data_IF_622421641061
#
_entry.id   IF_622421641061
#
_cell.length_a   1.000
_cell.length_b   1.000
_cell.length_c   1.000
_cell.angle_alpha   90.00
_cell.angle_beta   90.00
_cell.angle_gamma   90.00
#
_symmetry.space_group_name_H-M   'P 1'
#
loop_
_entity.id
_entity.type
_entity.pdbx_description
1 polymer ?
#
# COMPACT_ATOMS: atom_id res chain seq x y z
N UNK A 1 24.60 -26.62 16.02
CA UNK A 1 26.00 -26.70 15.38
C UNK A 1 26.19 -25.58 17.27
N UNK A 2 25.80 -24.71 16.93
CA UNK A 2 25.42 -23.87 18.15
C UNK A 2 24.61 -23.86 19.34
N UNK A 3 24.64 -25.53 19.63
CA UNK A 3 24.24 -26.21 20.99
C UNK A 3 25.04 -26.75 20.98
N UNK A 4 26.11 -27.18 22.74
CA UNK A 4 26.27 -27.63 23.32
C UNK A 4 26.08 -29.29 23.36
N UNK A 5 26.43 -30.25 24.19
CA UNK A 5 26.48 -31.51 24.56
C UNK A 5 25.29 -31.89 25.48
N UNK A 6 25.08 -30.46 26.53
CA UNK A 6 24.06 -30.05 27.69
C UNK A 6 22.79 -29.76 27.35
N UNK A 7 22.92 -29.11 25.91
CA UNK A 7 21.49 -28.66 25.54
C UNK A 7 21.36 -26.95 25.97
N UNK A 8 23.03 -26.36 26.11
CA UNK A 8 23.09 -24.99 26.16
C UNK A 8 23.79 -24.28 24.71
N UNK A 9 22.70 -23.12 24.76
CA UNK A 9 23.24 -22.47 23.51
C UNK A 9 24.12 -21.85 23.30
N UNK A 10 24.86 -21.70 22.38
CA UNK A 10 26.45 -21.39 22.43
C UNK A 10 26.19 -20.26 20.98
N UNK A 11 26.43 -18.52 21.68
CA UNK A 11 25.97 -17.29 21.36
C UNK A 11 27.43 -16.92 20.54
N UNK A 12 28.55 -17.38 20.76
CA UNK A 12 29.94 -16.87 20.09
C UNK A 12 30.12 -17.37 18.80
N UNK A 13 29.27 -19.27 18.69
CA UNK A 13 29.23 -20.04 17.62
C UNK A 13 28.48 -19.23 16.57
N UNK A 14 27.00 -18.90 17.27
CA UNK A 14 25.90 -18.54 16.44
C UNK A 14 26.73 -17.33 15.66
N UNK A 15 27.50 -16.32 16.63
CA UNK A 15 27.99 -15.04 16.10
C UNK A 15 28.75 -14.93 14.67
N UNK A 16 30.01 -16.48 14.82
CA UNK A 16 30.46 -17.01 14.08
C UNK A 16 30.21 -17.16 12.48
N UNK A 17 29.02 -17.67 12.85
CA UNK A 17 28.49 -18.56 11.66
C UNK A 17 27.47 -17.59 10.19
N UNK A 18 27.02 -16.11 11.11
CA UNK A 18 26.46 -14.88 10.20
C UNK A 18 27.66 -13.90 9.56
N UNK A 19 28.66 -13.90 10.99
CA UNK A 19 29.59 -12.93 10.38
C UNK A 19 29.89 -12.39 9.41
N UNK A 20 29.33 -13.36 7.98
CA UNK A 20 30.46 -13.15 6.48
C UNK A 20 29.08 -12.54 6.20
N UNK A 21 28.23 -12.14 6.25
CA UNK A 21 26.80 -11.29 5.36
C UNK A 21 26.00 -10.53 6.21
N UNK A 22 26.35 -10.31 7.83
CA UNK A 22 24.91 -9.49 8.23
C UNK A 22 25.97 -8.30 9.44
N UNK A 23 25.71 -7.22 9.41
CA UNK A 23 26.53 -5.92 10.42
C UNK A 23 25.26 -6.53 11.66
N UNK A 24 26.17 -6.49 12.38
CA UNK A 24 25.61 -6.34 14.10
C UNK A 24 25.43 -5.26 14.17
N UNK A 25 24.13 -5.02 15.04
CA UNK A 25 23.81 -3.43 15.19
C UNK A 25 23.54 -3.26 16.71
N UNK A 26 23.71 -2.92 17.96
CA UNK A 26 23.96 -2.39 19.47
C UNK A 26 22.77 -1.86 19.47
N UNK A 27 22.28 -1.10 18.61
CA UNK A 27 21.01 -0.18 18.95
C UNK A 27 19.67 -0.90 18.50
N UNK A 28 18.60 -0.74 19.21
CA UNK A 28 17.72 -1.68 19.06
C UNK A 28 16.32 -0.27 19.91
N UNK A 29 15.40 -0.22 19.49
CA UNK A 29 14.42 0.44 19.85
C UNK A 29 13.28 -0.82 19.75
N UNK A 30 12.69 -1.06 21.01
CA UNK A 30 11.34 -2.11 21.01
C UNK A 30 10.43 -1.83 21.57
N UNK A 31 8.98 -1.94 20.72
CA UNK A 31 7.81 -1.55 21.47
C UNK A 31 7.53 -2.74 22.64
N UNK A 32 7.74 -1.91 24.14
CA UNK A 32 7.40 -2.98 25.18
C UNK A 32 5.64 -2.55 25.27
N UNK A 33 4.97 -3.83 25.83
CA UNK A 33 3.62 -3.30 26.24
C UNK A 33 3.21 -4.51 26.94
N UNK A 34 2.37 -4.78 28.47
CA UNK A 34 1.55 -5.66 29.05
C UNK A 34 0.80 -6.39 28.31
N UNK A 35 1.26 -7.95 27.76
CA UNK A 35 0.63 -8.74 27.34
C UNK A 35 1.69 -8.96 25.97
N UNK A 36 2.75 -8.35 25.71
CA UNK A 36 3.80 -8.87 24.90
C UNK A 36 3.78 -10.53 24.42
N UNK A 37 4.87 -10.79 25.73
CA UNK A 37 4.90 -12.22 25.59
C UNK A 37 3.46 -13.58 25.81
N UNK A 38 2.62 -12.90 26.40
CA UNK A 38 1.35 -13.67 25.99
C UNK A 38 0.41 -13.98 24.85
N UNK A 39 0.54 -12.91 23.89
CA UNK A 39 0.47 -12.30 22.63
C UNK A 39 1.26 -13.41 22.04
N UNK A 40 2.77 -13.47 21.92
CA UNK A 40 3.68 -14.54 21.17
C UNK A 40 3.27 -15.95 21.90
N UNK A 41 2.96 -16.36 23.00
CA UNK A 41 2.31 -17.71 23.36
C UNK A 41 1.26 -18.05 22.78
N UNK A 42 0.05 -17.03 22.67
CA UNK A 42 -1.46 -17.35 21.88
C UNK A 42 -1.07 -17.52 20.28
N UNK A 43 -0.02 -17.06 19.52
CA UNK A 43 0.82 -17.58 18.12
C UNK A 43 0.97 -18.68 17.98
N UNK A 44 1.82 -19.31 19.04
CA UNK A 44 2.61 -20.46 19.27
C UNK A 44 1.98 -21.88 19.45
N UNK A 45 0.68 -21.64 20.23
CA UNK A 45 -0.13 -22.32 20.62
C UNK A 45 -1.34 -22.87 19.23
N UNK A 46 -1.33 -24.48 19.38
CA UNK A 46 -1.99 -24.89 18.33
C UNK A 46 -3.43 -24.54 18.84
N UNK A 47 -4.07 -24.17 17.46
CA UNK A 47 -5.79 -24.13 18.03
C UNK A 47 -6.67 -25.30 18.41
N UNK A 48 -7.07 -25.55 19.58
CA UNK A 48 -8.25 -26.16 19.76
C UNK A 48 -9.54 -26.62 18.85
N UNK A 49 -9.73 -25.93 17.89
CA UNK A 49 -11.06 -25.35 17.35
C UNK A 49 -11.30 -26.60 15.81
N UNK A 50 -11.71 -26.91 14.75
CA UNK A 50 -12.53 -27.76 13.67
C UNK A 50 -12.93 -26.73 13.00
N UNK A 51 -12.24 -27.25 11.48
CA UNK A 51 -13.17 -26.25 10.34
C UNK A 51 -14.25 -27.63 10.30
N UNK A 52 -15.28 -26.83 10.04
CA UNK A 52 -16.84 -27.52 9.76
C UNK A 52 -17.10 -27.06 8.48
N UNK A 53 -17.46 -27.83 7.11
CA UNK A 53 -17.75 -27.20 6.28
C UNK A 53 -19.36 -26.96 6.73
N UNK A 54 -20.13 -25.54 5.87
CA UNK A 54 -21.49 -25.66 5.88
C UNK A 54 -22.20 -26.29 4.63
N UNK A 55 -22.30 -27.52 4.43
CA UNK A 55 -22.80 -27.84 3.50
C UNK A 55 -24.13 -27.79 2.88
N UNK A 56 -25.29 -27.08 3.64
CA UNK A 56 -26.27 -26.36 2.99
C UNK A 56 -26.12 -25.25 1.90
N UNK A 57 -25.03 -24.48 2.50
CA UNK A 57 -24.31 -23.54 1.76
C UNK A 57 -23.33 -23.83 0.46
N UNK A 58 -22.64 -25.02 0.77
CA UNK A 58 -21.64 -25.33 -0.38
C UNK A 58 -22.17 -26.06 -1.50
N UNK A 59 -23.11 -26.25 -1.37
CA UNK A 59 -23.90 -27.71 -2.37
C UNK A 59 -24.85 -26.85 -3.05
N UNK A 60 -25.25 -25.67 -3.12
CA UNK A 60 -26.04 -24.84 -3.93
C UNK A 60 -25.20 -24.72 -5.46
N UNK A 61 -25.81 -24.30 -6.41
CA UNK A 61 -25.27 -24.91 -8.21
C UNK A 61 -24.53 -22.97 -7.84
N UNK A 62 -24.77 -22.73 -7.76
CA UNK A 62 -23.54 -21.20 -7.36
C UNK A 62 -22.27 -21.24 -6.60
N UNK A 63 -21.91 -22.42 -5.85
CA UNK A 63 -21.47 -22.51 -4.76
C UNK A 63 -20.46 -23.82 -4.67
N UNK A 64 -21.07 -24.57 -5.60
CA UNK A 64 -20.22 -25.60 -5.85
C UNK A 64 -18.81 -25.79 -6.31
N UNK A 65 -18.61 -25.12 -7.24
CA UNK A 65 -17.46 -24.55 -7.74
C UNK A 65 -16.33 -23.26 -7.33
N UNK A 66 -17.12 -22.38 -6.13
CA UNK A 66 -16.17 -21.70 -5.80
C UNK A 66 -15.13 -22.05 -5.49
N UNK A 67 -14.11 -20.93 -5.51
CA UNK A 67 -12.60 -20.87 -5.12
C UNK A 67 -12.37 -19.84 -4.41
N UNK A 68 -13.44 -19.21 -3.63
CA UNK A 68 -13.57 -18.32 -3.03
C UNK A 68 -13.96 -18.66 -1.65
N UNK A 69 -13.52 -18.72 -0.26
CA UNK A 69 -13.73 -18.99 1.10
C UNK A 69 -14.26 -18.09 1.67
N UNK A 70 -15.18 -18.75 2.57
CA UNK A 70 -15.57 -17.78 3.72
C UNK A 70 -15.72 -19.25 4.82
N UNK A 71 -14.82 -17.88 6.31
CA UNK A 71 -14.80 -18.81 7.14
C UNK A 71 -15.48 -18.00 8.47
N UNK A 72 -16.29 -18.57 9.26
CA UNK A 72 -17.25 -17.59 10.52
C UNK A 72 -16.27 -18.33 11.54
N UNK A 73 -15.75 -17.24 12.89
CA UNK A 73 -15.24 -17.92 13.70
C UNK A 73 -13.74 -16.36 14.11
N UNK A 74 -13.44 -16.71 15.58
CA UNK A 74 -12.38 -16.00 15.77
C UNK A 74 -11.00 -16.08 14.82
N UNK A 75 -10.63 -15.07 14.32
CA UNK A 75 -9.92 -14.81 13.18
C UNK A 75 -8.63 -15.39 13.38
N UNK A 76 -8.37 -14.91 14.90
CA UNK A 76 -6.89 -15.78 15.45
C UNK A 76 -7.04 -17.27 14.64
N UNK A 77 -8.06 -18.47 15.61
CA UNK A 77 -8.25 -19.45 14.90
C UNK A 77 -8.05 -19.76 13.41
N UNK A 78 -8.95 -19.34 12.86
CA UNK A 78 -8.79 -19.12 11.48
C UNK A 78 -7.38 -19.11 10.51
N UNK A 79 -7.26 -17.72 11.22
CA UNK A 79 -5.76 -17.57 10.58
C UNK A 79 -4.76 -19.18 10.86
N UNK A 80 -4.47 -19.62 12.22
CA UNK A 80 -4.18 -20.66 12.74
C UNK A 80 -4.23 -22.33 11.68
N UNK A 81 -5.73 -22.25 11.04
CA UNK A 81 -6.13 -23.48 10.65
C UNK A 81 -5.68 -22.94 9.20
N UNK A 82 -5.48 -21.83 8.95
CA UNK A 82 -4.97 -21.21 7.11
C UNK A 82 -3.43 -21.56 6.90
N UNK A 83 -2.39 -21.42 8.16
CA UNK A 83 -0.91 -21.63 8.55
C UNK A 83 -0.54 -23.00 7.64
N UNK A 84 -1.40 -24.29 7.60
CA UNK A 84 -1.34 -25.93 7.54
C UNK A 84 -1.37 -25.76 5.92
N UNK A 85 -2.13 -24.71 5.33
CA UNK A 85 -2.15 -24.85 3.74
C UNK A 85 -1.75 -24.01 3.01
N UNK A 86 -1.51 -23.00 3.46
CA UNK A 86 -1.19 -21.38 2.98
C UNK A 86 -0.30 -20.31 3.40
N UNK A 87 0.78 -21.40 4.02
CA UNK A 87 1.88 -19.85 4.74
C UNK A 87 2.71 -20.09 3.42
N UNK A 88 3.41 -19.04 2.84
CA UNK A 88 3.75 -17.94 2.24
C UNK A 88 2.82 -18.25 1.17
N UNK A 89 1.58 -18.11 1.15
CA UNK A 89 0.42 -18.48 -0.57
C UNK A 89 -0.10 -16.81 -0.54
N UNK A 90 -0.41 -16.38 0.18
CA UNK A 90 -1.50 -14.94 0.49
C UNK A 90 -0.57 -13.81 -0.48
N UNK A 91 -1.30 -13.68 -1.30
CA UNK A 91 -0.85 -11.98 -2.39
C UNK A 91 -0.69 -11.23 -1.79
N UNK A 92 -1.99 -10.82 -1.26
CA UNK A 92 -2.79 -9.15 -0.47
C UNK A 92 -3.38 -9.97 0.69
N UNK A 93 -3.07 -8.83 1.67
CA UNK A 93 -3.84 -9.64 3.11
C UNK A 93 -4.46 -7.46 3.09
N UNK A 94 -5.89 -7.29 3.23
CA UNK A 94 -6.65 -6.19 3.75
C UNK A 94 -7.09 -6.23 4.67
N UNK A 95 -6.90 -5.85 5.82
CA UNK A 95 -7.96 -5.87 7.03
C UNK A 95 -8.22 -4.37 7.70
N UNK A 96 -9.21 -4.13 8.16
CA UNK A 96 -9.86 -3.30 9.05
C UNK A 96 -10.58 -3.44 10.29
N UNK A 97 -9.25 -3.35 10.84
CA UNK A 97 -9.41 -3.75 12.56
C UNK A 97 -10.05 -2.99 13.17
N UNK A 98 -10.47 -2.98 14.25
CA UNK A 98 -11.46 -2.17 15.52
C UNK A 98 -10.41 -0.91 15.57
N UNK A 99 -10.72 0.59 16.07
CA UNK A 99 -10.23 1.14 15.86
C UNK A 99 -9.41 1.74 16.82
N UNK A 100 -10.36 1.32 18.28
CA UNK A 100 -10.13 1.85 19.40
C UNK A 100 -10.80 3.16 19.80
N UNK A 101 -11.92 3.51 19.10
CA UNK A 101 -11.71 4.76 19.63
C UNK A 101 -12.86 5.13 21.18
N UNK A 102 -13.00 4.01 21.50
CA UNK A 102 -13.96 4.28 22.35
C UNK A 102 -14.97 3.84 22.50
N UNK A 103 -15.63 4.34 21.04
CA UNK A 103 -17.20 4.13 20.62
C UNK A 103 -17.46 3.25 19.65
N UNK A 104 -16.56 2.18 19.02
CA UNK A 104 -16.38 1.30 18.35
C UNK A 104 -16.71 0.21 19.06
N UNK A 105 -17.26 0.00 20.39
CA UNK A 105 -17.62 -1.14 21.22
C UNK A 105 -16.24 -2.21 21.46
N UNK A 106 -14.99 -1.50 20.66
CA UNK A 106 -13.69 -2.86 20.67
C UNK A 106 -13.59 -3.00 22.31
N UNK A 107 -13.12 -4.40 22.91
CA UNK A 107 -13.20 -4.60 24.60
C UNK A 107 -12.44 -6.10 24.16
N UNK A 108 -11.53 -6.49 24.46
CA UNK A 108 -10.35 -7.07 24.88
C UNK A 108 -11.15 -8.17 25.44
N UNK A 109 -11.46 -9.56 25.03
CA UNK A 109 -11.88 -10.62 25.72
C UNK A 109 -12.13 -11.61 25.60
N UNK A 110 -10.61 -12.13 25.74
CA UNK A 110 -10.00 -13.75 25.31
C UNK A 110 -10.92 -15.09 26.31
N UNK A 111 -11.38 -16.27 25.66
CA UNK A 111 -12.03 -17.31 26.04
C UNK A 111 -10.66 -17.91 26.80
N UNK A 112 -9.91 -17.89 27.66
CA UNK A 112 -9.14 -18.21 28.75
C UNK A 112 -8.72 -19.50 28.62
N UNK A 113 -7.46 -20.06 28.14
CA UNK A 113 -7.08 -21.40 28.81
C UNK A 113 -5.95 -21.66 29.46
N UNK A 114 -5.47 -19.91 30.49
CA UNK A 114 -4.71 -19.90 31.21
C UNK A 114 -5.04 -19.29 33.16
N UNK A 115 -4.44 -19.99 33.78
CA UNK A 115 -4.77 -19.11 35.06
C UNK A 115 -3.34 -18.93 35.10
N UNK A 116 -3.28 -17.55 36.08
CA UNK A 116 -2.16 -16.45 36.27
C UNK A 116 -0.99 -17.92 36.94
N UNK A 117 -1.21 -18.85 37.87
CA UNK A 117 -0.37 -19.51 37.53
C UNK A 117 0.57 -20.69 36.62
N UNK A 118 -0.07 -20.56 35.65
CA UNK A 118 0.15 -21.55 34.37
C UNK A 118 1.14 -20.06 33.35
N UNK A 119 0.92 -19.02 33.70
CA UNK A 119 1.25 -17.67 32.82
C UNK A 119 2.97 -17.50 33.60
N UNK A 120 2.55 -17.77 34.91
CA UNK A 120 4.17 -17.77 35.44
C UNK A 120 4.63 -18.76 34.76
N UNK A 121 4.77 -19.71 34.89
CA UNK A 121 5.20 -20.79 34.31
C UNK A 121 5.61 -21.04 33.04
N UNK A 122 4.78 -20.73 32.24
CA UNK A 122 4.92 -20.48 31.01
C UNK A 122 5.74 -19.41 30.16
N UNK A 123 5.61 -18.02 30.65
CA UNK A 123 5.92 -17.16 30.42
C UNK A 123 7.14 -16.80 30.83
N UNK A 124 7.25 -17.27 32.54
CA UNK A 124 8.71 -17.54 33.12
C UNK A 124 8.60 -15.80 34.27
N UNK A 125 7.15 -15.10 34.30
CA UNK A 125 7.02 -13.87 34.65
C UNK A 125 6.57 -14.21 36.05
N UNK A 126 7.09 -12.76 36.77
CA UNK A 126 6.40 -12.58 38.64
C UNK A 126 4.91 -12.96 38.26
N UNK A 127 4.44 -13.27 39.54
CA UNK A 127 3.07 -13.19 39.96
C UNK A 127 2.12 -12.31 39.68
N UNK A 128 2.61 -11.02 40.41
CA UNK A 128 2.35 -9.96 39.97
C UNK A 128 1.85 -9.26 38.45
N UNK A 129 2.79 -10.28 37.64
CA UNK A 129 2.88 -9.51 36.04
C UNK A 129 1.73 -10.54 35.77
N UNK A 130 1.70 -11.66 36.14
CA UNK A 130 0.71 -12.71 35.33
C UNK A 130 -0.48 -12.58 35.89
N UNK A 131 -0.96 -11.83 37.14
CA UNK A 131 -1.99 -11.05 37.72
C UNK A 131 -2.38 -10.27 36.79
N UNK A 132 -1.66 -9.10 36.39
CA UNK A 132 -1.79 -8.35 35.58
C UNK A 132 -2.12 -8.32 34.25
N UNK A 133 -2.20 -9.11 33.50
CA UNK A 133 -2.00 -9.80 32.14
C UNK A 133 -3.36 -10.45 32.15
N UNK A 134 -3.76 -11.04 33.50
CA UNK A 134 -5.15 -12.04 33.46
C UNK A 134 -5.76 -10.78 33.24
N UNK A 135 -5.93 -9.47 34.25
CA UNK A 135 -6.77 -8.64 34.69
C UNK A 135 -7.19 -8.15 33.38
N UNK A 136 -6.07 -7.71 32.47
CA UNK A 136 -6.11 -7.08 31.27
C UNK A 136 -6.79 -7.91 30.22
N UNK A 137 -7.21 -9.32 30.42
CA UNK A 137 -7.70 -9.98 29.14
C UNK A 137 -9.10 -10.60 29.91
N UNK A 138 -9.72 -10.60 30.91
CA UNK A 138 -10.62 -10.89 31.93
C UNK A 138 -11.72 -9.51 31.76
N UNK A 139 -11.07 -8.18 32.36
CA UNK A 139 -11.85 -7.41 32.39
C UNK A 139 -12.14 -6.41 31.42
N UNK A 140 -11.75 -7.04 30.11
CA UNK A 140 -12.80 -6.03 29.13
C UNK A 140 -12.58 -4.77 29.13
N UNK A 141 -10.91 -4.46 28.74
CA UNK A 141 -10.25 -3.40 28.96
C UNK A 141 -9.72 -2.98 27.17
N UNK A 142 -10.28 -1.76 27.03
CA UNK A 142 -9.57 -0.84 25.73
C UNK A 142 -8.51 -0.44 25.71
N UNK A 143 -7.20 -0.39 26.48
CA UNK A 143 -6.56 -0.05 26.38
C UNK A 143 -5.41 -0.17 25.39
N UNK A 144 -4.77 0.59 25.01
CA UNK A 144 -3.33 0.29 24.10
C UNK A 144 -3.18 -1.14 24.26
N UNK A 145 -2.16 -1.58 25.34
CA UNK A 145 -1.81 -3.00 25.64
C UNK A 145 -2.75 -3.91 25.50
N UNK A 146 -4.30 -3.63 25.75
CA UNK A 146 -4.82 -4.69 25.32
C UNK A 146 -5.13 -4.87 23.63
N UNK A 147 -5.16 -3.89 23.09
CA UNK A 147 -5.47 -3.87 21.53
C UNK A 147 -4.16 -4.16 20.92
N UNK A 148 -3.05 -3.91 21.24
CA UNK A 148 -1.48 -4.75 20.64
C UNK A 148 -1.86 -5.89 21.10
N UNK A 149 -2.20 -6.28 22.26
CA UNK A 149 -2.38 -7.84 22.59
C UNK A 149 -3.20 -8.58 21.85
N UNK A 150 -4.07 -8.07 20.78
CA UNK A 150 -5.27 -8.59 20.51
C UNK A 150 -4.28 -9.13 18.97
N UNK A 151 -4.13 -7.55 18.64
CA UNK A 151 -3.36 -7.32 17.01
C UNK A 151 -2.51 -8.23 16.68
N UNK A 152 -1.14 -8.25 18.09
CA UNK A 152 -0.24 -8.94 17.54
C UNK A 152 0.20 -10.20 17.20
N UNK A 153 -0.99 -11.58 17.60
CA UNK A 153 -0.52 -12.37 17.36
C UNK A 153 -1.19 -12.96 16.11
N UNK A 154 -2.41 -11.95 15.80
CA UNK A 154 -2.78 -12.06 14.25
C UNK A 154 -2.10 -11.67 13.16
N UNK A 155 -1.06 -10.48 13.63
CA UNK A 155 0.02 -10.07 12.43
C UNK A 155 1.11 -10.65 12.30
N UNK A 156 1.35 -11.17 13.34
CA UNK A 156 2.35 -12.52 13.35
C UNK A 156 2.05 -13.64 12.35
N UNK A 157 0.94 -14.51 12.73
CA UNK A 157 0.40 -15.23 11.51
C UNK A 157 0.41 -14.83 10.17
N UNK A 158 -0.48 -13.57 9.98
CA UNK A 158 -0.73 -12.82 9.15
C UNK A 158 0.51 -12.98 7.36
N UNK A 159 1.90 -12.18 8.84
CA UNK A 159 2.79 -12.47 8.11
C UNK A 159 3.85 -13.52 7.23
N UNK A 160 3.33 -14.76 8.21
CA UNK A 160 3.99 -16.24 8.02
C UNK A 160 2.58 -16.52 6.39
N UNK A 161 1.56 -16.22 6.64
CA UNK A 161 0.75 -16.57 5.61
C UNK A 161 1.47 -15.78 4.12
N UNK A 162 1.52 -14.24 4.19
CA UNK A 162 2.11 -13.43 2.92
C UNK A 162 3.25 -14.56 2.40
N UNK A 163 2.76 -14.81 0.98
CA UNK A 163 3.85 -14.72 -0.12
C UNK A 163 5.32 -13.81 0.15
N UNK A 164 6.24 -14.46 -0.32
CA UNK A 164 7.80 -13.51 -0.07
C UNK A 164 7.41 -12.18 -0.98
N UNK A 165 6.72 -12.15 -2.02
CA UNK A 165 6.76 -10.93 -2.71
C UNK A 165 5.00 -9.79 -2.38
N UNK A 166 4.41 -10.55 -1.07
CA UNK A 166 3.01 -10.46 -0.95
C UNK A 166 3.36 -9.29 -0.01
N UNK A 167 2.02 -8.37 0.38
CA UNK A 167 1.67 -7.12 1.01
C UNK A 167 0.50 -7.41 1.88
N UNK A 168 0.56 -6.41 3.21
CA UNK A 168 -0.67 -6.42 4.15
C UNK A 168 -0.70 -4.76 3.83
N UNK A 169 -2.15 -4.42 3.74
CA UNK A 169 -2.80 -3.16 4.06
C UNK A 169 -3.84 -3.11 5.07
N UNK A 170 -3.51 -2.22 6.41
CA UNK A 170 -4.19 -2.25 7.59
C UNK A 170 -4.77 -0.20 7.69
N UNK A 171 -6.09 -0.50 7.67
CA UNK A 171 -6.72 0.13 8.05
C UNK A 171 -6.53 1.02 8.99
N UNK A 172 -6.41 1.94 9.76
CA UNK A 172 -6.29 2.57 10.75
C UNK A 172 -7.02 3.92 10.93
N UNK A 173 -7.35 4.70 11.96
CA UNK A 173 -7.22 6.36 13.02
C UNK A 173 -5.97 6.78 13.64
N UNK A 174 -6.66 7.55 14.02
CA UNK A 174 -4.78 8.59 14.98
C UNK A 174 -5.07 7.54 16.41
N UNK A 175 -6.14 7.11 16.88
CA UNK A 175 -5.89 6.41 17.99
C UNK A 175 -4.90 5.10 18.35
N UNK A 176 -4.60 4.31 17.16
CA UNK A 176 -4.03 3.49 17.29
C UNK A 176 -2.60 3.40 16.41
N UNK A 177 -2.38 4.34 15.28
CA UNK A 177 -2.19 4.07 13.99
C UNK A 177 -0.72 4.57 14.72
N UNK A 178 0.15 4.88 15.81
CA UNK A 178 1.73 5.22 16.23
C UNK A 178 2.21 3.68 16.74
N UNK A 179 0.98 2.88 17.57
CA UNK A 179 1.21 1.49 17.95
C UNK A 179 1.04 0.66 16.85
N UNK A 180 0.41 0.71 16.12
CA UNK A 180 0.11 -0.01 14.90
C UNK A 180 1.43 -0.44 13.78
N UNK A 181 1.94 0.93 13.60
CA UNK A 181 3.15 1.41 12.88
C UNK A 181 4.38 0.81 13.73
N UNK A 182 4.82 0.86 14.82
CA UNK A 182 5.58 0.20 15.87
C UNK A 182 5.20 -1.46 16.14
N UNK A 183 4.11 -2.04 15.77
CA UNK A 183 4.04 -3.09 16.35
C UNK A 183 4.22 -3.88 14.99
N UNK A 184 4.17 -3.06 14.09
CA UNK A 184 4.14 -3.60 12.23
C UNK A 184 5.54 -4.01 12.61
N UNK A 185 6.54 -2.70 12.28
CA UNK A 185 7.98 -2.81 12.66
C UNK A 185 8.52 -4.08 13.50
N UNK A 186 8.03 -4.18 14.31
CA UNK A 186 8.56 -5.60 15.17
C UNK A 186 8.04 -7.03 14.19
N UNK A 187 6.69 -7.08 13.31
CA UNK A 187 6.38 -8.36 12.99
C UNK A 187 7.16 -8.62 11.88
N UNK A 188 7.07 -7.32 10.91
CA UNK A 188 7.67 -7.76 9.12
C UNK A 188 9.38 -6.73 9.67
N UNK A 189 9.82 -6.02 10.52
CA UNK A 189 10.85 -5.52 10.13
C UNK A 189 10.61 -3.85 9.27
N UNK A 190 10.83 -3.25 10.20
CA UNK A 190 10.46 -1.51 9.93
C UNK A 190 11.28 -1.07 8.51
N UNK A 191 12.27 -1.67 7.76
CA UNK A 191 12.49 -1.85 6.50
C UNK A 191 11.52 -2.48 5.09
N UNK A 192 10.46 -3.20 6.04
CA UNK A 192 9.24 -3.61 5.34
C UNK A 192 8.25 -2.81 5.50
N UNK A 193 8.41 -1.80 5.62
CA UNK A 193 7.55 -0.56 5.80
C UNK A 193 7.45 -0.19 4.77
N UNK A 194 6.03 -0.28 3.56
CA UNK A 194 6.39 0.37 2.26
C UNK A 194 5.38 2.02 2.25
N UNK A 195 4.75 2.59 3.13
CA UNK A 195 4.13 3.83 3.27
C UNK A 195 2.63 3.81 3.96
N UNK A 196 2.63 5.18 4.22
CA UNK A 196 1.79 5.57 4.69
C UNK A 196 0.20 6.34 3.59
N UNK A 197 -0.66 5.94 3.40
CA UNK A 197 -1.62 6.32 2.32
C UNK A 197 -3.01 7.08 3.74
N UNK A 198 -2.64 8.69 3.40
CA UNK A 198 -3.95 8.94 3.93
C UNK A 198 -5.31 8.88 2.82
N UNK A 199 -6.19 8.44 3.37
CA UNK A 199 -7.30 8.45 3.28
C UNK A 199 -8.71 8.65 3.57
N UNK A 200 -9.20 9.67 3.01
CA UNK A 200 -10.04 10.50 3.34
C UNK A 200 -11.72 10.14 3.91
N UNK A 201 -12.19 10.86 5.08
CA UNK A 201 -13.22 9.85 5.45
C UNK A 201 -14.39 10.58 4.67
N UNK A 202 -14.35 12.26 4.79
CA UNK A 202 -15.40 13.12 4.59
C UNK A 202 -14.58 14.24 3.89
N UNK A 203 -14.93 15.15 3.08
CA UNK A 203 -14.76 16.42 2.00
C UNK A 203 -14.32 17.52 2.90
N UNK A 204 -15.83 17.54 3.94
CA UNK A 204 -16.06 18.39 4.84
C UNK A 204 -17.38 18.74 5.58
N UNK A 205 -17.48 19.49 6.77
CA UNK A 205 -18.72 18.82 7.57
C UNK A 205 -18.71 20.57 8.49
N UNK A 206 -19.70 20.24 9.20
CA UNK A 206 -19.79 21.41 10.28
C UNK A 206 -19.09 20.40 11.05
N UNK A 207 -17.63 21.02 11.55
CA UNK A 207 -16.88 20.89 12.67
C UNK A 207 -17.26 21.90 13.76
N UNK A 208 -17.67 21.97 14.86
CA UNK A 208 -16.78 22.88 15.58
C UNK A 208 -16.02 23.68 15.95
N UNK A 209 -14.79 22.75 15.93
CA UNK A 209 -13.66 22.19 16.23
C UNK A 209 -12.44 23.05 15.47
N UNK A 210 -11.36 23.26 15.98
CA UNK A 210 -10.48 24.32 15.15
C UNK A 210 -9.45 23.53 14.08
N UNK A 211 -9.66 21.87 14.45
CA UNK A 211 -9.07 21.30 13.31
C UNK A 211 -9.89 20.39 13.07
N UNK A 212 -10.51 20.01 11.66
CA UNK A 212 -10.93 19.12 11.42
C UNK A 212 -10.20 17.94 11.10
N UNK A 213 -10.47 16.44 11.83
CA UNK A 213 -10.14 15.20 11.31
C UNK A 213 -11.05 14.82 10.14
N UNK A 214 -10.78 14.67 9.13
CA UNK A 214 -11.15 14.09 8.04
C UNK A 214 -10.75 13.00 7.02
N UNK A 215 -9.49 12.70 7.65
CA UNK A 215 -8.72 11.52 7.26
C UNK A 215 -8.74 10.19 8.36
N UNK A 216 -8.25 9.22 7.92
CA UNK A 216 -7.80 7.78 8.65
C UNK A 216 -6.34 7.47 7.54
N UNK A 217 -5.85 6.29 7.86
CA UNK A 217 -4.78 6.05 7.40
C UNK A 217 -4.85 4.41 7.01
N UNK A 218 -4.15 3.76 5.67
CA UNK A 218 -3.79 2.94 5.16
C UNK A 218 -2.44 3.00 5.33
N UNK A 219 -2.54 1.96 5.94
CA UNK A 219 -0.40 1.83 6.46
C UNK A 219 0.09 0.51 5.54
N UNK A 220 0.94 0.25 4.96
CA UNK A 220 1.36 -0.59 3.63
C UNK A 220 2.65 -1.30 4.03
N UNK A 221 3.02 -2.63 4.24
CA UNK A 221 3.53 -3.14 5.30
C UNK A 221 4.24 -4.76 3.78
N UNK A 222 5.18 -4.92 3.42
CA UNK A 222 5.40 -5.86 3.10
C UNK A 222 6.39 -7.00 3.40
N UNK A 223 6.32 -8.31 2.75
CA UNK A 223 7.11 -9.73 3.55
C UNK A 223 8.51 -9.51 3.19
N UNK A 224 8.87 -8.85 2.20
CA UNK A 224 10.39 -8.50 1.99
C UNK A 224 10.49 -7.20 1.51
N UNK A 225 11.87 -7.18 0.95
CA UNK A 225 11.77 -5.57 0.27
C UNK A 225 12.08 -5.35 -1.29
N UNK A 226 11.35 -6.75 -1.60
CA UNK A 226 11.78 -6.65 -2.89
C UNK A 226 9.56 -7.20 -3.32
N UNK A 227 8.61 -6.89 -2.63
CA UNK A 227 7.21 -7.04 -2.91
C UNK A 227 7.37 -6.97 -4.85
N UNK A 228 6.14 -7.63 -5.21
CA UNK A 228 5.55 -7.16 -6.75
C UNK A 228 4.31 -6.86 -6.72
N UNK A 229 4.44 -5.17 -6.86
CA UNK A 229 2.93 -4.22 -7.13
C UNK A 229 3.20 -4.07 -9.03
N UNK A 230 1.69 -3.45 -9.23
CA UNK A 230 1.29 -3.63 -10.58
C UNK A 230 1.24 -1.89 -10.66
N UNK A 231 1.85 -1.16 -11.38
CA UNK A 231 1.48 -0.04 -11.90
C UNK A 231 0.43 0.31 -12.62
N UNK A 232 -0.69 1.17 -11.71
CA UNK A 232 -2.30 1.21 -12.49
C UNK A 232 -2.49 1.72 -13.68
N UNK A 233 -2.69 1.94 -14.67
CA UNK A 233 -3.85 2.41 -15.89
C UNK A 233 -3.69 3.55 -15.62
N UNK A 234 -2.77 4.54 -16.33
CA UNK A 234 -2.92 6.32 -16.24
C UNK A 234 -3.83 6.68 -17.64
N UNK A 235 -5.19 6.56 -16.94
CA UNK A 235 -5.84 7.35 -17.83
C UNK A 235 -6.94 8.37 -16.93
N UNK A 236 -6.64 9.52 -17.05
CA UNK A 236 -7.22 10.54 -16.62
C UNK A 236 -8.05 11.36 -17.39
N UNK A 237 -9.02 12.32 -16.82
CA UNK A 237 -9.82 12.79 -17.90
C UNK A 237 -8.97 14.01 -18.92
N UNK A 238 -7.54 14.19 -18.56
CA UNK A 238 -6.71 15.03 -19.62
C UNK A 238 -6.65 14.59 -20.54
N UNK A 239 -7.17 13.13 -20.71
CA UNK A 239 -7.16 12.43 -22.26
C UNK A 239 -8.36 12.33 -23.15
N UNK A 240 -8.46 13.44 -24.08
CA UNK A 240 -9.18 14.04 -24.71
C UNK A 240 -9.53 14.30 -26.09
N UNK A 241 -7.99 14.37 -26.43
CA UNK A 241 -7.68 14.77 -27.75
C UNK A 241 -7.68 13.63 -28.76
N UNK A 242 -7.92 13.39 -30.01
CA UNK A 242 -7.81 12.62 -30.89
C UNK A 242 -6.91 13.24 -32.16
N UNK A 243 -6.50 12.12 -32.83
CA UNK A 243 -5.87 12.60 -34.22
C UNK A 243 -5.40 11.11 -35.10
N UNK A 244 -5.16 11.33 -35.89
CA UNK A 244 -4.95 9.90 -37.31
C UNK A 244 -4.41 8.65 -36.21
N UNK A 245 -3.42 9.06 -35.26
CA UNK A 245 -3.19 7.64 -34.80
C UNK A 245 -3.73 6.62 -33.73
N UNK A 246 -5.24 7.53 -33.68
CA UNK A 246 -6.26 7.21 -32.63
C UNK A 246 -6.46 5.80 -32.63
N UNK A 247 -6.73 4.94 -33.36
CA UNK A 247 -7.07 3.80 -33.60
C UNK A 247 -5.88 2.77 -33.17
N UNK A 248 -4.69 3.05 -33.06
CA UNK A 248 -3.32 2.47 -32.61
C UNK A 248 -2.98 3.21 -31.09
N UNK A 249 -3.01 4.81 -30.60
CA UNK A 249 -2.53 5.68 -29.66
C UNK A 249 -3.20 5.63 -28.73
N UNK A 250 -4.88 5.24 -28.96
CA UNK A 250 -5.96 6.07 -28.32
C UNK A 250 -5.92 7.33 -28.45
N UNK A 251 -6.65 8.05 -27.75
CA UNK A 251 -6.67 9.62 -26.67
C UNK A 251 -5.43 10.26 -26.20
N UNK A 252 -4.92 11.44 -26.40
CA UNK A 252 -3.55 12.16 -26.17
C UNK A 252 -3.59 13.45 -25.27
N UNK A 253 -3.45 13.54 -24.49
CA UNK A 253 -2.86 15.35 -23.73
C UNK A 253 -2.11 15.70 -23.94
N UNK A 254 -2.46 17.56 -23.80
CA UNK A 254 -1.50 18.52 -23.62
C UNK A 254 -1.07 19.18 -22.66
N UNK A 255 -0.15 18.31 -21.69
CA UNK A 255 -0.05 18.78 -20.37
C UNK A 255 1.21 19.53 -20.34
N UNK A 256 1.72 19.40 -20.83
CA UNK A 256 3.22 19.86 -20.94
C UNK A 256 4.21 20.43 -22.28
N UNK A 257 4.37 21.61 -22.19
CA UNK A 257 5.35 22.32 -23.24
C UNK A 257 6.72 21.25 -23.62
N UNK A 258 7.44 21.63 -24.64
CA UNK A 258 8.74 20.88 -24.57
C UNK A 258 9.93 21.44 -24.30
N UNK A 259 9.36 23.17 -24.08
CA UNK A 259 10.38 23.73 -23.19
C UNK A 259 9.60 23.74 -22.06
N UNK A 260 11.24 23.82 -20.89
CA UNK A 260 10.55 23.74 -19.49
C UNK A 260 11.82 24.50 -18.92
N UNK A 261 11.80 25.31 -17.67
CA UNK A 261 12.50 26.18 -16.54
C UNK A 261 13.40 24.44 -16.01
N UNK A 262 14.20 24.43 -16.60
CA UNK A 262 15.02 23.04 -15.78
C UNK A 262 15.67 23.41 -14.62
N UNK A 263 15.49 22.10 -13.87
CA UNK A 263 16.36 22.55 -12.55
C UNK A 263 17.83 22.29 -12.77
N UNK A 264 18.77 22.47 -14.11
CA UNK A 264 19.74 22.39 -14.00
C UNK A 264 19.80 22.64 -15.45
N UNK A 265 20.23 23.66 -15.89
CA UNK A 265 20.67 23.77 -17.83
C UNK A 265 21.37 23.00 -18.30
N UNK A 266 21.09 22.66 -19.02
CA UNK A 266 22.27 21.71 -20.29
C UNK A 266 22.25 22.22 -21.48
N UNK A 267 23.33 22.02 -21.73
CA UNK A 267 23.62 23.00 -23.14
C UNK A 267 23.31 22.14 -24.62
N UNK A 268 23.43 20.91 -24.09
CA UNK A 268 22.92 19.87 -25.39
C UNK A 268 21.62 19.66 -25.37
N UNK A 269 21.23 20.35 -24.93
CA UNK A 269 19.43 20.43 -24.92
C UNK A 269 18.70 21.78 -25.20
N UNK A 270 20.05 22.91 -25.17
CA UNK A 270 19.43 24.84 -25.72
C UNK A 270 19.85 24.36 -27.00
N UNK A 271 18.88 24.22 -28.22
CA UNK A 271 18.79 24.30 -29.54
C UNK A 271 17.75 25.02 -30.34
N UNK A 272 18.13 25.48 -31.54
CA UNK A 272 17.12 26.01 -32.32
C UNK A 272 15.84 24.51 -32.82
N UNK A 273 15.06 24.94 -32.92
CA UNK A 273 13.66 23.92 -33.59
C UNK A 273 13.47 24.63 -34.44
N UNK A 274 13.18 24.25 -35.27
CA UNK A 274 12.62 24.76 -36.88
C UNK A 274 11.14 23.78 -37.36
N UNK A 275 9.82 24.40 -37.57
CA UNK A 275 8.71 23.87 -37.49
C UNK A 275 8.30 24.93 -38.16
N UNK A 276 7.59 24.10 -39.60
CA UNK A 276 6.67 25.15 -40.31
C UNK A 276 7.32 26.52 -40.86
N UNK A 277 8.44 26.24 -40.76
CA UNK A 277 9.31 27.54 -41.60
C UNK A 277 9.52 28.93 -40.44
N UNK A 278 9.50 28.10 -39.17
CA UNK A 278 9.30 29.12 -37.70
C UNK A 278 10.55 28.44 -36.73
N UNK A 279 11.57 29.30 -36.11
CA UNK A 279 12.25 29.16 -35.40
C UNK A 279 12.06 29.38 -33.80
N UNK A 280 12.19 27.91 -33.03
CA UNK A 280 11.35 28.12 -31.70
C UNK A 280 12.83 28.32 -31.01
N UNK A 281 12.97 28.53 -29.78
CA UNK A 281 14.07 28.54 -28.77
C UNK A 281 13.54 28.54 -27.39
N UNK A 282 14.35 27.12 -26.52
CA UNK A 282 13.82 27.25 -25.10
C UNK A 282 13.65 28.49 -24.44
N UNK A 283 12.21 28.84 -24.02
CA UNK A 283 11.51 29.97 -23.37
C UNK A 283 11.38 30.78 -24.09
N UNK A 284 11.11 30.61 -25.08
CA UNK A 284 10.53 31.39 -26.86
C UNK A 284 11.18 33.00 -26.46
N UNK A 285 12.87 32.97 -26.04
CA UNK A 285 13.08 34.15 -26.46
C UNK A 285 14.87 33.98 -27.05
N UNK A 286 14.76 34.77 -28.32
CA UNK A 286 16.01 34.60 -29.13
C UNK A 286 17.19 35.49 -28.62
N UNK A 287 16.90 36.31 -27.32
CA UNK A 287 18.27 37.01 -26.72
C UNK A 287 18.58 36.69 -25.84
N UNK A 288 17.72 35.63 -24.80
CA UNK A 288 18.41 34.94 -23.67
C UNK A 288 18.85 33.64 -24.14
N UNK A 289 18.34 33.18 -25.64
CA UNK A 289 19.23 31.88 -25.97
C UNK A 289 20.26 32.04 -26.51
N UNK A 290 20.72 33.65 -26.61
CA UNK A 290 22.19 33.75 -27.10
C UNK A 290 22.85 34.15 -25.91
N UNK A 291 22.37 34.88 -25.05
CA UNK A 291 23.61 34.78 -23.95
C UNK A 291 23.60 33.46 -23.36
N UNK A 292 22.69 32.48 -23.04
CA UNK A 292 23.12 31.19 -22.46
C UNK A 292 23.93 30.50 -23.75
N UNK A 293 24.14 30.63 -24.53
CA UNK A 293 25.27 30.47 -25.35
C UNK A 293 26.34 30.96 -25.38
N UNK A 294 26.34 32.14 -25.22
CA UNK A 294 27.65 32.87 -24.65
C UNK A 294 28.51 32.25 -23.10
N UNK A 295 27.22 31.45 -22.42
CA UNK A 295 27.48 31.15 -20.84
C UNK A 295 27.23 31.97 -19.89
N UNK A 296 26.24 33.02 -20.39
CA UNK A 296 25.34 33.77 -19.51
C UNK A 296 24.08 32.96 -19.23
N UNK A 297 24.41 31.99 -18.17
CA UNK A 297 22.77 30.96 -17.88
C UNK A 297 23.03 31.23 -15.82
N UNK A 298 21.77 30.62 -15.86
CA UNK A 298 21.86 30.70 -14.40
C UNK A 298 21.54 28.95 -14.33
N UNK A 299 22.44 28.46 -13.28
CA UNK A 299 22.05 27.00 -12.60
C UNK A 299 20.71 26.16 -13.33
N UNK A 300 19.74 26.99 -13.09
CA UNK A 300 18.35 26.49 -13.46
C UNK A 300 17.98 27.44 -14.55
N UNK A 301 18.00 26.94 -15.70
CA UNK A 301 17.07 27.62 -16.88
C UNK A 301 16.70 26.87 -17.83
N UNK A 302 15.99 27.56 -19.45
CA UNK A 302 15.37 26.90 -19.90
C UNK A 302 16.36 26.31 -21.16
N UNK A 303 15.71 24.83 -21.36
CA UNK A 303 16.11 23.94 -22.08
C UNK A 303 14.72 22.85 -22.59
N UNK A 304 15.17 22.56 -23.65
CA UNK A 304 14.60 21.56 -24.31
C UNK A 304 14.19 20.34 -23.36
N UNK A 305 13.26 19.24 -23.18
CA UNK A 305 13.03 18.20 -22.08
C UNK A 305 13.63 16.81 -23.30
N UNK A 306 13.58 17.24 -24.23
CA UNK A 306 13.80 15.87 -25.95
C UNK A 306 15.38 16.55 -26.69
N UNK A 307 16.47 15.65 -26.76
CA UNK A 307 17.55 15.62 -27.16
C UNK A 307 17.25 16.31 -28.76
N UNK A 308 17.74 16.47 -29.28
CA UNK A 308 17.73 16.91 -31.11
C UNK A 308 17.27 15.23 -31.86
N UNK A 309 17.69 14.27 -31.55
CA UNK A 309 17.25 13.26 -32.12
C UNK A 309 15.79 12.89 -31.87
N UNK A 310 15.92 12.78 -30.39
CA UNK A 310 14.25 12.71 -29.85
C UNK A 310 12.98 13.54 -30.04
N UNK A 311 13.42 14.74 -30.47
CA UNK A 311 12.76 15.77 -31.21
C UNK A 311 12.06 15.64 -32.72
N UNK A 312 13.00 15.43 -33.28
CA UNK A 312 13.34 14.73 -34.70
C UNK A 312 12.26 13.42 -35.34
N UNK A 313 12.55 12.74 -34.11
CA UNK A 313 11.93 10.91 -34.23
C UNK A 313 10.21 11.82 -33.96
N UNK A 314 10.23 12.35 -32.40
CA UNK A 314 9.09 12.52 -31.85
C UNK A 314 7.84 13.10 -33.10
N UNK A 315 8.52 14.36 -34.00
CA UNK A 315 8.37 15.05 -34.90
C UNK A 315 7.71 14.35 -36.42
N UNK A 316 8.69 13.36 -36.66
CA UNK A 316 8.03 12.47 -37.97
C UNK A 316 7.39 11.48 -37.77
N UNK A 317 7.10 11.42 -36.24
CA UNK A 317 5.75 10.34 -35.53
C UNK A 317 4.37 11.08 -34.96
N UNK A 318 4.32 12.13 -35.38
CA UNK A 318 3.12 12.89 -34.70
C UNK A 318 3.26 12.93 -33.26
N UNK A 319 4.49 13.06 -32.59
CA UNK A 319 4.25 13.61 -31.12
C UNK A 319 4.21 15.08 -30.56
N UNK A 320 4.57 16.08 -31.63
CA UNK A 320 4.45 16.91 -32.13
C UNK A 320 3.36 17.96 -32.05
N UNK A 321 3.20 19.27 -31.30
CA UNK A 321 1.96 19.85 -31.65
C UNK A 321 2.37 21.44 -31.80
N UNK A 322 2.70 22.78 -32.62
CA UNK A 322 2.52 23.70 -32.09
C UNK A 322 1.40 24.54 -31.88
N UNK A 323 0.82 24.93 -30.49
CA UNK A 323 -0.14 25.74 -30.47
C UNK A 323 0.29 26.93 -30.06
N UNK A 324 -0.36 28.00 -31.17
CA UNK A 324 -0.47 28.95 -30.90
C UNK A 324 -1.45 29.96 -30.65
N UNK A 325 -1.28 31.22 -29.41
CA UNK A 325 -1.77 31.71 -28.72
C UNK A 325 -1.55 33.26 -29.03
N UNK A 326 -2.21 34.09 -27.72
CA UNK A 326 -2.25 35.40 -27.71
C UNK A 326 -1.14 35.72 -27.68
N UNK A 327 -0.19 34.64 -26.55
CA UNK A 327 1.63 35.25 -25.97
C UNK A 327 2.18 34.35 -26.84
N UNK A 328 1.84 34.26 -28.33
CA UNK A 328 2.91 33.55 -28.85
C UNK A 328 2.57 31.86 -29.47
N UNK A 329 3.52 31.60 -29.94
CA UNK A 329 3.38 29.93 -30.68
C UNK A 329 4.52 29.43 -29.49
N UNK A 330 3.89 27.90 -28.73
CA UNK A 330 4.40 26.97 -27.92
C UNK A 330 4.67 25.48 -28.83
N UNK A 331 5.94 24.85 -28.69
CA UNK A 331 5.55 23.37 -29.18
C UNK A 331 5.21 22.69 -27.53
N UNK A 332 4.03 21.77 -27.95
CA UNK A 332 3.73 21.00 -27.19
C UNK A 332 3.83 19.14 -27.49
N UNK A 333 4.37 18.63 -26.80
CA UNK A 333 4.75 16.98 -26.58
C UNK A 333 3.27 16.21 -26.64
N UNK A 334 2.49 15.46 -27.39
CA UNK A 334 1.42 14.59 -26.82
C UNK A 334 1.78 13.36 -25.97
N UNK A 335 1.39 13.66 -25.00
CA UNK A 335 1.54 12.13 -24.23
C UNK A 335 -0.32 11.57 -24.87
N UNK A 336 -0.07 9.73 -25.23
CA UNK A 336 -0.94 9.01 -25.64
C UNK A 336 -1.08 8.02 -24.27
N UNK A 337 -2.72 7.78 -24.58
CA UNK A 337 -2.82 6.66 -23.47
C UNK A 337 -2.07 5.29 -23.83
N UNK A 338 -1.75 4.79 -25.07
CA UNK A 338 -1.06 3.33 -25.40
C UNK A 338 -0.12 3.47 -26.07
N UNK A 339 0.70 4.89 -26.33
CA UNK A 339 1.99 5.23 -26.96
C UNK A 339 3.14 5.58 -26.40
N UNK A 340 4.71 5.57 -26.03
CA UNK A 340 5.77 6.21 -25.54
C UNK A 340 6.44 5.98 -26.33
N UNK A 341 7.21 6.95 -26.32
CA UNK A 341 8.44 6.88 -27.28
C UNK A 341 9.66 6.57 -26.03
N UNK A 342 10.31 5.27 -26.71
CA UNK A 342 11.12 5.06 -25.63
C UNK A 342 12.50 4.43 -26.73
N UNK A 343 13.94 4.68 -25.84
CA UNK A 343 14.82 4.67 -26.08
C UNK A 343 15.32 3.12 -25.74
N UNK A 344 16.01 2.54 -27.07
CA UNK A 344 16.29 1.14 -26.64
C UNK A 344 18.08 1.01 -26.92
N UNK A 345 18.85 2.42 -26.88
CA UNK A 345 19.84 2.46 -27.05
C UNK A 345 21.04 3.13 -27.98
N UNK A 346 20.31 2.39 -29.11
CA UNK A 346 20.25 2.22 -30.46
C UNK A 346 19.68 3.60 -31.40
N UNK A 347 18.63 3.68 -31.37
CA UNK A 347 17.24 3.70 -31.55
C UNK A 347 16.48 4.46 -30.58
N UNK A 348 15.68 5.49 -30.94
CA UNK A 348 14.05 5.44 -30.69
C UNK A 348 13.04 4.61 -31.30
N UNK A 349 12.00 4.33 -30.29
CA UNK A 349 10.76 3.33 -30.50
C UNK A 349 9.42 4.28 -30.64
N UNK A 350 8.52 3.44 -30.94
CA UNK A 350 7.13 3.56 -29.87
C UNK A 350 6.61 2.29 -29.71
N UNK A 351 6.81 2.47 -28.19
CA UNK A 351 6.10 1.79 -27.37
C UNK A 351 4.64 1.47 -27.65
N UNK A 352 3.60 0.39 -27.84
CA UNK A 352 2.44 0.56 -28.23
C UNK A 352 1.81 0.33 -26.95
N UNK A 353 2.49 -0.31 -25.70
CA UNK A 353 1.51 -0.50 -24.49
C UNK A 353 0.44 0.78 -23.76
N UNK A 354 -0.34 0.16 -23.22
CA UNK A 354 -0.73 0.74 -22.20
C UNK A 354 -0.38 1.93 -21.12
N UNK A 355 -0.48 3.07 -21.23
CA UNK A 355 0.51 3.75 -19.98
C UNK A 355 -0.09 3.75 -18.69
N UNK A 356 0.87 3.20 -18.12
CA UNK A 356 0.94 2.88 -16.55
C UNK A 356 1.20 4.10 -15.93
N UNK A 357 0.67 4.43 -14.12
CA UNK A 357 1.00 5.39 -13.26
C UNK A 357 1.34 4.82 -11.98
N UNK A 358 2.72 4.86 -11.32
CA UNK A 358 2.25 4.29 -9.52
C UNK A 358 1.43 4.65 -8.86
N UNK A 359 0.95 4.42 -7.92
CA UNK A 359 0.31 4.93 -7.24
C UNK A 359 0.40 6.12 -5.93
N UNK A 360 0.19 7.09 -5.78
CA UNK A 360 0.49 8.32 -5.32
C UNK A 360 -0.15 7.91 -4.21
N UNK A 361 1.13 8.46 -3.38
CA UNK A 361 0.35 8.42 -1.79
C UNK A 361 -0.92 9.39 -1.56
N UNK A 362 -0.99 10.03 -2.31
CA UNK A 362 -2.01 10.96 -1.68
C UNK A 362 -3.71 10.65 -2.66
N UNK A 363 -3.73 9.41 -3.23
CA UNK A 363 -4.77 8.85 -4.09
C UNK A 363 -5.63 8.86 -3.53
N UNK A 364 -5.70 7.99 -2.44
CA UNK A 364 -7.27 7.72 -1.83
C UNK A 364 -7.39 9.17 -0.93
N UNK A 365 -6.95 10.48 -1.44
CA UNK A 365 -7.36 11.82 -0.76
C UNK A 365 -8.73 12.27 -1.31
N UNK A 366 -8.80 11.51 -2.44
CA UNK A 366 -10.50 11.98 -3.83
C UNK A 366 -11.08 11.04 -3.07
N UNK A 367 -12.50 12.13 -3.46
CA UNK A 367 -14.19 11.76 -2.38
C UNK A 367 -14.74 10.79 -2.99
N UNK A 368 -14.34 9.65 -3.70
CA UNK A 368 -14.59 8.52 -4.20
C UNK A 368 -13.79 7.52 -3.24
N UNK A 369 -13.41 7.92 -2.39
CA UNK A 369 -12.75 6.69 -1.38
C UNK A 369 -13.35 7.16 0.26
N UNK A 370 -14.14 8.09 0.39
CA UNK A 370 -14.57 8.80 1.36
C UNK A 370 -15.84 7.48 2.11
N UNK A 371 -16.36 7.85 3.27
CA UNK A 371 -17.41 6.98 4.27
C UNK A 371 -18.71 7.34 3.14
N UNK A 372 -19.26 8.48 2.81
CA UNK A 372 -20.20 8.87 2.08
C UNK A 372 -20.25 7.60 1.07
N UNK A 373 -19.12 7.46 -0.42
CA UNK A 373 -19.34 6.77 -0.99
C UNK A 373 -19.42 5.20 -0.30
N UNK A 374 -18.76 4.55 0.50
CA UNK A 374 -18.72 3.88 1.04
C UNK A 374 -20.50 3.40 1.53
N UNK A 375 -21.16 4.00 2.33
CA UNK A 375 -22.24 3.49 2.27
C UNK A 375 -23.14 3.76 1.31
N UNK A 376 -23.48 4.41 -0.05
CA UNK A 376 -23.78 4.20 -1.07
C UNK A 376 -23.48 3.26 -2.03
N UNK A 377 -22.62 2.43 -1.78
CA UNK A 377 -21.88 1.11 -2.43
C UNK A 377 -22.93 -0.13 -1.81
N UNK A 378 -23.06 0.43 -0.37
CA UNK A 378 -23.37 -0.92 0.18
C UNK A 378 -24.46 -0.99 -0.30
N UNK A 379 -25.49 -0.10 0.00
CA UNK A 379 -27.17 0.79 -0.56
C UNK A 379 -27.17 0.19 -1.69
N UNK A 380 -26.73 0.44 -2.58
CA UNK A 380 -27.17 -0.37 -3.87
C UNK A 380 -26.47 -2.03 -4.17
N UNK A 381 -26.16 -2.71 -3.37
CA UNK A 381 -25.22 -3.91 -3.11
C UNK A 381 -26.20 -4.46 -2.00
N UNK A 382 -26.64 -4.63 -1.38
CA UNK A 382 -27.10 -4.91 -0.03
C UNK A 382 -27.89 -4.45 0.40
N UNK A 383 -28.46 -3.24 0.49
CA UNK A 383 -29.67 -2.33 0.82
C UNK A 383 -29.22 -0.96 2.02
N UNK A 384 -30.02 -0.27 2.51
CA UNK A 384 -29.52 0.65 3.27
C UNK A 384 -29.56 -0.03 5.10
N UNK A 385 -28.50 0.68 5.67
CA UNK A 385 -28.13 0.50 7.17
C UNK A 385 -28.14 -0.66 7.77
N UNK A 386 -27.42 -1.50 6.60
CA UNK A 386 -27.19 -3.26 6.73
C UNK A 386 -25.79 -2.97 8.09
N UNK A 387 -24.88 -2.28 8.08
CA UNK A 387 -23.75 -1.80 8.89
C UNK A 387 -23.46 -0.47 8.63
N UNK A 388 -22.82 0.34 10.37
CA UNK A 388 -22.62 1.36 10.62
C UNK A 388 -21.32 1.81 10.23
N UNK A 389 -20.28 0.44 9.99
CA UNK A 389 -19.30 1.80 9.68
C UNK A 389 -18.37 0.15 8.07
N UNK A 390 -18.26 0.59 6.76
CA UNK A 390 -18.03 0.27 5.64
C UNK A 390 -16.87 1.11 5.06
N UNK A 391 -16.17 0.19 4.25
CA UNK A 391 -14.98 0.81 3.29
C UNK A 391 -15.32 0.79 2.10
N UNK A 392 -14.96 2.02 1.30
CA UNK A 392 -15.92 2.02 0.02
C UNK A 392 -15.10 0.75 -0.88
N UNK A 393 -15.76 0.34 -2.01
CA UNK A 393 -15.45 -0.53 -3.32
C UNK A 393 -14.40 -0.02 -4.16
N UNK A 394 -14.55 0.62 -4.31
CA UNK A 394 -13.22 1.43 -5.01
C UNK A 394 -12.13 1.44 -4.48
N UNK A 395 -11.87 2.07 -2.79
CA UNK A 395 -10.54 1.75 -2.06
C UNK A 395 -10.39 -0.08 -2.48
N UNK A 396 -10.95 -0.67 -2.34
CA UNK A 396 -10.61 -2.28 -2.60
C UNK A 396 -10.03 -2.42 -3.96
N UNK A 397 -10.82 -2.51 -4.73
CA UNK A 397 -10.76 -2.17 -6.00
C UNK A 397 -9.20 -1.37 -6.59
N UNK A 398 -8.35 -0.32 -6.18
CA UNK A 398 -7.53 0.01 -6.04
C UNK A 398 -6.63 -0.48 -5.78
N UNK A 399 -6.67 -1.14 -4.45
CA UNK A 399 -5.91 -2.16 -3.84
C UNK A 399 -5.92 -3.05 -4.48
N UNK A 400 -6.64 -4.26 -4.91
CA UNK A 400 -6.42 -4.98 -5.79
C UNK A 400 -5.88 -4.82 -7.02
N UNK A 401 -5.69 -3.54 -7.86
CA UNK A 401 -5.57 -3.97 -9.42
C UNK A 401 -3.95 -3.22 -9.00
N UNK A 402 -3.02 -2.26 -7.67
CA UNK A 402 -1.84 -2.66 -7.89
C UNK A 402 -1.42 -3.77 -7.16
N UNK A 403 -1.91 -5.03 -6.37
CA UNK A 403 -1.37 -5.87 -6.05
C UNK A 403 -1.61 -7.21 -6.41
N UNK A 404 -2.44 -7.85 -7.18
CA UNK A 404 -3.30 -9.05 -7.77
C UNK A 404 -3.08 -9.06 -9.05
N UNK A 405 -2.80 -10.35 -9.54
CA UNK A 405 -3.07 -10.85 -10.83
C UNK A 405 -3.64 -12.34 -11.03
N UNK A 406 -4.00 -13.02 -12.28
CA UNK A 406 -4.86 -14.05 -12.13
C UNK A 406 -3.88 -15.15 -10.76
N UNK A 407 -4.74 -15.71 -10.63
CA UNK A 407 -4.47 -16.75 -9.14
C UNK A 407 -3.98 -16.37 -7.90
N UNK A 408 -3.83 -15.04 -7.93
CA UNK A 408 -3.18 -14.82 -6.69
C UNK A 408 -4.23 -14.28 -5.54
N UNK A 409 -3.93 -14.82 -4.51
CA UNK A 409 -4.77 -15.14 -3.25
C UNK A 409 -4.72 -13.80 -2.52
N UNK A 410 -5.94 -13.34 -1.98
CA UNK A 410 -6.22 -12.42 -1.07
C UNK A 410 -6.79 -12.55 0.21
N UNK A 411 -6.59 -11.36 0.98
CA UNK A 411 -6.79 -12.10 2.37
C UNK A 411 -7.64 -11.27 3.51
N UNK A 412 -8.74 -11.23 4.06
CA UNK A 412 -9.55 -10.18 4.85
C UNK A 412 -9.70 -11.07 6.15
N UNK A 413 -9.18 -10.72 7.24
CA UNK A 413 -9.58 -11.70 8.84
C UNK A 413 -10.16 -10.51 9.81
N UNK A 414 -10.86 -9.37 8.95
CA UNK A 414 -11.69 -8.25 9.42
C UNK A 414 -12.74 -8.03 8.82
N UNK A 415 -13.60 -8.98 8.39
CA UNK A 415 -14.57 -8.95 6.53
C UNK A 415 -16.27 -8.46 7.43
N UNK A 416 -16.20 -7.66 8.82
CA UNK A 416 -17.37 -7.55 9.24
C UNK A 416 -17.54 -6.34 10.50
N UNK A 417 -18.59 -6.23 11.06
CA UNK A 417 -18.87 -5.54 11.90
C UNK A 417 -18.63 -6.17 13.44
N UNK A 418 -18.40 -7.36 13.07
CA UNK A 418 -17.94 -8.03 14.77
C UNK A 418 -17.06 -8.96 14.41
N UNK A 419 -15.85 -8.74 15.02
CA UNK A 419 -14.48 -8.77 14.88
C UNK A 419 -13.66 -10.44 14.60
N UNK A 420 -14.65 -11.12 13.99
CA UNK A 420 -14.45 -12.52 13.71
C UNK A 420 -15.07 -13.49 12.34
N UNK A 421 -14.43 -13.18 11.51
CA UNK A 421 -15.10 -13.43 10.11
C UNK A 421 -13.63 -13.16 9.09
N UNK A 422 -13.45 -14.45 8.24
CA UNK A 422 -12.06 -14.65 7.38
C UNK A 422 -12.55 -14.36 5.64
N UNK A 423 -12.52 -13.88 4.80
CA UNK A 423 -12.51 -14.08 3.64
C UNK A 423 -11.11 -14.56 2.85
N UNK A 424 -10.91 -15.55 2.16
CA UNK A 424 -9.73 -15.90 0.91
C UNK A 424 -10.61 -15.97 -0.08
#
# INVERSE_FOLDING_TARGET
QCFNKEGNFDLDKFKELIKTDVDITHEGYDLNFLGKNYAKLLASIDTTTVIQPDIEHNTKPENVNSQNLYISGDNLDGLKHLLKSYTGAIKCIYIDPPYNTGSDGFVYNDNFNFTPAELVDKLSISEEQAQKIFDLTTNGRASHSAWLTFMYPRLLLARDLLASDGVIFISIDDNEQSNLKLLCDSVFGEECFFGCIPRITKRGGKSSDAIALNHDYVFVFTKSLNPKLYPLSHNDSGFKNKDDFFEQRGYYKLNQTLDYDSLQYSKSLDYPIEIEGETFYPGSSYEDYIERQNGNFDRADWAWRWSKEKFKFGQDNGFIVVKRSRNGARIYTKTYQKATIEDDGDNYVIDYSERTKGLSTLEFTDNIYSNDNATKDIAKTIGKKVFDHTKPISLMSTILDLTVKDNDIVLDFFSGPQVQKLII
#
